data_IF_692580860591
#
_entry.id   IF_692580860591
#
_cell.length_a   1.000
_cell.length_b   1.000
_cell.length_c   1.000
_cell.angle_alpha   90.00
_cell.angle_beta   90.00
_cell.angle_gamma   90.00
#
_symmetry.space_group_name_H-M   'P 1'
#
loop_
_entity.id
_entity.type
_entity.pdbx_description
1 polymer ?
#
# COMPACT_ATOMS: atom_id res chain seq x y z
N UNK A 1 1.67 5.03 -0.86
CA UNK A 1 2.17 5.83 -0.55
C UNK A 1 2.39 6.94 -0.45
N UNK A 2 2.03 7.79 -1.51
CA UNK A 2 2.13 9.33 -2.15
C UNK A 2 1.91 10.07 -1.10
N UNK A 3 1.38 9.52 -0.08
CA UNK A 3 -0.01 10.41 1.01
C UNK A 3 0.62 10.42 2.04
N UNK A 4 0.84 10.95 3.23
CA UNK A 4 0.94 10.94 4.52
C UNK A 4 -0.11 10.27 5.25
N UNK A 5 0.59 8.86 6.12
CA UNK A 5 -0.71 7.75 6.64
C UNK A 5 -1.86 8.55 7.56
N UNK A 6 -1.18 9.74 8.26
CA UNK A 6 -2.61 9.89 8.81
C UNK A 6 -3.90 10.45 7.79
N UNK A 7 -2.96 11.40 6.96
CA UNK A 7 -4.07 12.04 5.68
C UNK A 7 -4.77 10.48 4.94
N UNK A 8 -4.11 9.70 5.00
CA UNK A 8 -4.96 8.48 4.26
C UNK A 8 -6.15 8.27 5.14
N UNK A 9 -5.96 8.17 6.28
CA UNK A 9 -6.76 7.36 7.61
C UNK A 9 -7.96 8.41 7.39
N UNK A 10 -7.52 9.95 7.71
CA UNK A 10 -8.52 10.77 7.98
C UNK A 10 -9.66 11.37 7.08
N UNK A 11 -8.69 11.36 5.94
CA UNK A 11 -9.11 12.01 4.35
C UNK A 11 -9.50 11.01 3.57
N UNK A 12 -8.31 10.62 3.04
CA UNK A 12 -8.91 9.80 1.80
C UNK A 12 -9.72 8.25 1.65
N UNK A 13 -9.49 7.31 3.20
CA UNK A 13 -10.28 6.46 3.07
C UNK A 13 -11.86 7.25 3.38
N UNK A 14 -12.09 8.40 3.91
CA UNK A 14 -13.61 8.03 4.29
C UNK A 14 -13.41 8.93 3.21
N UNK A 15 -13.11 9.84 2.14
CA UNK A 15 -13.58 10.28 0.62
C UNK A 15 -13.69 9.01 -0.24
N UNK A 16 -13.00 7.97 -0.34
CA UNK A 16 -13.59 7.12 -1.20
C UNK A 16 -14.36 5.86 -1.16
N UNK A 17 -14.90 6.17 0.48
CA UNK A 17 -15.59 5.53 1.08
C UNK A 17 -17.35 6.11 0.50
N UNK A 18 -16.87 7.33 0.24
CA UNK A 18 -17.99 7.91 -0.07
C UNK A 18 -18.46 7.88 -1.15
N UNK A 19 -17.84 7.32 -1.96
CA UNK A 19 -17.62 7.33 -3.56
C UNK A 19 -18.58 5.97 -4.03
N UNK A 20 -18.04 4.97 -3.19
CA UNK A 20 -18.39 3.30 -3.40
C UNK A 20 -19.89 3.10 -2.77
N UNK A 21 -20.29 2.38 -3.70
CA UNK A 21 -22.06 2.12 -3.10
C UNK A 21 -21.64 0.66 -2.30
N UNK A 22 -22.94 0.54 -1.76
CA UNK A 22 -23.00 -0.74 -0.46
C UNK A 22 -22.98 -1.44 -1.50
N UNK A 23 -21.99 -2.82 -1.50
CA UNK A 23 -21.26 -3.98 -1.96
C UNK A 23 -20.67 -3.31 -2.68
N UNK A 24 -19.76 -2.59 -2.70
CA UNK A 24 -18.82 -2.05 -4.11
C UNK A 24 -17.24 -2.07 -3.49
N UNK A 25 -16.50 -2.72 -4.60
CA UNK A 25 -15.18 -3.36 -4.08
C UNK A 25 -13.85 -2.31 -4.08
N UNK A 26 -13.16 -1.95 -3.03
CA UNK A 26 -12.19 -1.32 -3.22
C UNK A 26 -10.98 -2.20 -3.45
N UNK A 27 -10.10 -1.72 -4.27
CA UNK A 27 -8.41 -2.58 -4.14
C UNK A 27 -7.69 -1.36 -4.07
N UNK A 28 -6.73 -1.75 -3.80
CA UNK A 28 -5.33 -0.89 -3.20
C UNK A 28 -3.86 -2.43 -3.78
N UNK A 29 -2.88 -1.37 -4.24
CA UNK A 29 -2.14 -2.18 -4.90
C UNK A 29 -0.98 -1.28 -4.40
N UNK A 30 0.33 -1.43 -3.12
CA UNK A 30 1.05 -0.47 -2.98
C UNK A 30 2.42 -1.55 -2.72
N UNK A 31 3.73 -1.06 -2.97
CA UNK A 31 4.99 -1.19 -2.30
C UNK A 31 4.78 -2.19 -1.19
N UNK A 32 5.63 -3.28 -1.07
CA UNK A 32 5.20 -3.90 0.67
C UNK A 32 6.36 -3.81 0.65
N UNK A 33 6.30 -2.83 1.79
CA UNK A 33 7.55 -2.40 2.26
C UNK A 33 8.27 -3.79 3.33
N UNK A 34 7.67 -4.58 3.83
CA UNK A 34 7.84 -5.78 4.53
C UNK A 34 8.85 -6.49 3.84
N UNK A 35 8.20 -7.30 2.52
CA UNK A 35 8.88 -8.11 1.34
C UNK A 35 10.12 -7.57 1.51
N UNK A 36 9.84 -5.96 1.19
CA UNK A 36 11.76 -5.55 0.59
C UNK A 36 12.32 -5.39 1.48
N UNK A 37 12.14 -4.78 2.67
CA UNK A 37 13.37 -5.23 3.85
C UNK A 37 13.53 -6.67 3.85
N UNK A 38 12.76 -7.63 3.82
CA UNK A 38 13.00 -9.21 3.61
C UNK A 38 13.94 -9.22 2.96
N UNK A 39 13.51 -8.80 1.30
CA UNK A 39 14.17 -9.25 0.18
C UNK A 39 15.94 -8.72 0.39
N UNK A 40 15.83 -7.58 1.30
CA UNK A 40 17.53 -6.77 1.26
C UNK A 40 18.30 -7.70 2.01
N UNK A 41 17.66 -7.74 3.26
CA UNK A 41 18.32 -8.88 4.24
C UNK A 41 18.51 -10.02 4.10
N UNK A 42 18.00 -10.77 2.80
CA UNK A 42 17.97 -11.89 2.15
C UNK A 42 19.33 -11.72 0.91
N UNK A 43 19.68 -10.08 0.73
CA UNK A 43 20.37 -10.18 -0.46
C UNK A 43 19.91 -10.28 -2.04
N UNK A 44 19.04 -10.09 -2.03
CA UNK A 44 17.78 -10.94 -3.15
C UNK A 44 17.49 -8.94 -3.59
N UNK A 45 17.52 -7.85 -2.63
CA UNK A 45 17.44 -6.60 -3.00
C UNK A 45 18.36 -5.73 -3.11
N UNK A 46 18.60 -5.12 -3.87
CA UNK A 46 20.45 -4.17 -3.36
C UNK A 46 19.45 -2.46 -2.29
N UNK A 47 20.24 -2.09 -1.73
CA UNK A 47 19.90 -1.12 -1.46
C UNK A 47 19.42 0.20 -1.82
N UNK A 48 19.90 0.92 -2.87
CA UNK A 48 19.48 1.33 -3.72
C UNK A 48 18.16 0.85 -4.40
N UNK A 49 17.79 0.20 -5.00
CA UNK A 49 16.00 -0.31 -5.38
C UNK A 49 15.27 -0.29 -3.64
N UNK A 50 15.95 -0.25 -2.91
CA UNK A 50 15.32 -0.34 -1.66
C UNK A 50 14.76 0.80 -1.16
N UNK A 51 15.80 1.90 -1.56
CA UNK A 51 15.44 3.29 -1.22
C UNK A 51 14.53 4.06 -2.28
N UNK A 52 14.98 3.70 -3.04
CA UNK A 52 14.19 4.39 -4.57
C UNK A 52 12.43 4.03 -4.37
N UNK A 53 12.30 2.69 -3.84
CA UNK A 53 11.06 2.31 -3.95
C UNK A 53 10.26 2.71 -2.37
N UNK A 54 10.85 2.91 -1.38
CA UNK A 54 10.47 3.25 -0.02
C UNK A 54 10.19 4.62 -0.18
N UNK A 55 11.12 5.95 -0.48
CA UNK A 55 10.99 6.95 -0.57
C UNK A 55 10.32 7.74 -1.89
N UNK A 56 10.13 7.33 -2.98
CA UNK A 56 10.17 7.58 -4.53
C UNK A 56 11.47 7.60 -5.39
N UNK A 57 10.65 7.68 -6.55
CA UNK A 57 12.32 8.40 -7.55
C UNK A 57 12.50 10.02 -7.06
N UNK A 58 11.74 10.78 -6.32
CA UNK A 58 11.60 12.09 -6.24
C UNK A 58 12.13 12.83 -7.63
N UNK A 59 11.77 12.92 -8.87
CA UNK A 59 11.83 13.42 -10.40
C UNK A 59 10.89 14.61 -10.33
N UNK A 60 9.93 14.24 -9.60
CA UNK A 60 8.51 15.99 -9.34
C UNK A 60 7.77 16.09 -7.79
N UNK A 61 6.77 16.71 -7.96
CA UNK A 61 6.32 17.02 -6.60
C UNK A 61 5.87 15.94 -5.87
N UNK A 62 4.98 15.04 -6.92
CA UNK A 62 4.18 14.11 -6.46
C UNK A 62 4.83 12.54 -6.44
N UNK A 63 6.14 13.07 -6.67
CA UNK A 63 7.03 11.52 -6.77
C UNK A 63 7.38 10.96 -5.88
N UNK A 64 7.11 11.80 -4.22
CA UNK A 64 7.48 11.59 -3.01
C UNK A 64 7.02 10.15 -2.75
N UNK A 65 7.49 9.23 -1.71
CA UNK A 65 6.48 8.15 -0.95
C UNK A 65 6.97 8.55 0.80
N UNK A 66 5.53 8.71 1.27
CA UNK A 66 5.20 9.58 2.84
C UNK A 66 4.87 8.31 3.64
N UNK A 67 5.01 7.54 3.20
CA UNK A 67 4.32 6.05 4.19
C UNK A 67 5.12 4.85 3.41
N UNK A 68 4.86 3.51 4.06
CA UNK A 68 5.51 2.24 3.90
C UNK A 68 4.31 1.49 4.52
N UNK A 69 4.02 0.63 3.56
CA UNK A 69 2.98 -0.39 3.82
C UNK A 69 3.58 -1.82 4.26
N UNK A 70 2.82 -2.83 4.72
CA UNK A 70 3.06 -4.52 4.35
C UNK A 70 1.69 -4.70 4.34
N UNK A 71 1.27 -5.65 3.55
CA UNK A 71 0.33 -5.91 3.45
C UNK A 71 -0.90 -6.39 4.45
N UNK A 72 -0.29 -6.64 6.05
CA UNK A 72 -1.09 -6.49 7.08
C UNK A 72 -1.80 -5.09 7.53
N UNK A 73 -0.52 -3.98 7.30
CA UNK A 73 -0.97 -2.88 7.89
C UNK A 73 -1.76 -2.12 6.76
N UNK A 74 -1.79 -2.62 5.90
CA UNK A 74 -2.51 -1.78 4.47
C UNK A 74 -4.13 -2.86 5.02
N UNK A 75 -4.53 -3.85 5.19
CA UNK A 75 -5.39 -4.66 5.91
C UNK A 75 -6.10 -3.83 6.45
N UNK A 76 -5.63 -3.62 8.02
CA UNK A 76 -5.86 -3.10 8.81
C UNK A 76 -6.23 -1.84 8.81
N UNK A 77 -5.82 -0.80 7.39
CA UNK A 77 -6.31 0.19 7.61
C UNK A 77 -7.53 0.33 6.70
N UNK A 78 -8.12 -1.04 5.61
CA UNK A 78 -8.98 -0.84 5.65
C UNK A 78 -10.01 -1.23 6.28
N UNK A 79 -9.54 -2.11 6.98
CA UNK A 79 -10.90 -2.68 8.52
C UNK A 79 -11.27 -1.41 9.01
N UNK A 80 -9.90 -0.57 9.49
CA UNK A 80 -10.69 0.50 10.36
C UNK A 80 -11.34 1.19 9.67
N UNK A 81 -11.21 1.58 8.16
CA UNK A 81 -12.43 2.59 7.10
C UNK A 81 -13.63 1.45 7.22
N UNK A 82 -14.01 0.95 7.81
CA UNK A 82 -15.61 -0.34 7.89
C UNK A 82 -15.33 -0.72 6.77
N UNK A 83 -14.66 -1.90 6.04
CA UNK A 83 -14.83 -2.47 5.23
C UNK A 83 -14.81 -3.28 5.58
N UNK A 84 -15.60 -4.54 4.30
CA UNK A 84 -15.80 -5.99 5.34
C UNK A 84 -14.88 -6.45 3.79
N UNK A 85 -14.68 -8.14 4.28
CA UNK A 85 -14.35 -8.85 3.52
C UNK A 85 -12.83 -8.62 3.25
N UNK A 86 -12.59 -7.90 4.16
CA UNK A 86 -10.72 -7.33 3.74
C UNK A 86 -9.68 -8.58 3.52
N UNK A 87 -9.56 -8.77 2.26
CA UNK A 87 -8.67 -9.97 1.96
C UNK A 87 -7.35 -9.46 1.14
N UNK A 88 -6.09 -9.90 1.31
CA UNK A 88 -4.88 -10.37 1.29
C UNK A 88 -4.60 -10.60 -0.33
N UNK A 89 -5.26 -10.43 -0.97
CA UNK A 89 -4.93 -10.65 -2.36
C UNK A 89 -3.63 -11.31 -3.02
N UNK A 90 -2.51 -10.32 -2.52
CA UNK A 90 -1.22 -11.01 -2.92
C UNK A 90 0.28 -10.01 -2.03
N UNK A 91 1.19 -10.68 -1.85
CA UNK A 91 2.34 -9.99 -0.64
C UNK A 91 3.28 -10.80 -1.24
N UNK A 92 4.26 -8.94 -1.35
CA UNK A 92 5.70 -9.55 -2.22
C UNK A 92 5.87 -9.86 -3.27
N UNK A 93 4.63 -9.76 -4.25
CA UNK A 93 4.49 -10.21 -5.73
C UNK A 93 5.34 -9.46 -6.46
N UNK A 94 6.29 -9.36 -7.25
CA UNK A 94 7.34 -9.19 -8.27
C UNK A 94 6.29 -8.17 -8.99
N UNK A 95 6.82 -7.01 -9.54
CA UNK A 95 6.21 -5.90 -10.45
C UNK A 95 7.88 -5.30 -10.72
N UNK A 96 8.36 -5.82 -11.75
CA UNK A 96 9.52 -5.54 -12.12
C UNK A 96 10.80 -5.32 -10.46
N UNK A 97 11.44 -4.50 -10.21
CA UNK A 97 12.70 -3.75 -9.28
C UNK A 97 11.78 -4.08 -7.88
N UNK A 98 10.28 -3.99 -8.31
CA UNK A 98 9.68 -3.80 -6.72
C UNK A 98 8.80 -4.99 -6.10
N UNK A 99 8.86 -5.25 -4.81
CA UNK A 99 7.64 -6.00 -4.71
C UNK A 99 6.25 -5.55 -4.14
N UNK A 100 5.25 -5.61 -4.24
CA UNK A 100 3.86 -5.36 -4.40
C UNK A 100 3.18 -6.34 -3.43
N UNK A 101 2.23 -5.44 -2.43
CA UNK A 101 0.96 -6.05 -1.72
C UNK A 101 -0.41 -5.88 -2.54
N UNK A 102 -1.49 -6.61 -2.38
CA UNK A 102 -2.64 -6.27 -2.54
C UNK A 102 -3.61 -6.40 -2.03
N UNK A 103 -4.25 -5.53 -1.59
CA UNK A 103 -5.41 -5.95 -0.91
C UNK A 103 -6.57 -5.51 -1.05
N UNK A 104 -7.51 -5.90 -1.31
CA UNK A 104 -9.57 -5.76 -0.99
C UNK A 104 -10.07 -5.91 -0.62
N UNK A 105 -11.39 -5.00 0.02
CA UNK A 105 -12.38 -4.77 0.44
C UNK A 105 -13.35 -4.78 0.16
N UNK A 106 -14.41 -4.42 0.93
CA UNK A 106 -15.82 -4.16 0.21
C UNK A 106 -16.61 -3.29 1.37
N UNK A 107 -17.49 -2.32 0.24
CA UNK A 107 -18.05 -1.70 1.63
C UNK A 107 -19.35 -2.32 1.75
N UNK A 108 -19.41 -1.78 3.22
CA UNK A 108 -21.05 -2.69 3.88
C UNK A 108 -21.86 -1.69 3.43
#
# INVERSE_FOLDING_TARGET
>A
EHCPLERCRRQLFPYWMGLLQSGGVFSAVVPDGEAMLAAHAAGTMDFDTLRKVLYGEQEYEGDFHFTMFSASSLKALFEEAGMQQVTVVAQGRKNGLCLECEVTGVKQ
#
